data_IF_241274658851
#
_entry.id   IF_241274658851
#
_cell.length_a   1.000
_cell.length_b   1.000
_cell.length_c   1.000
_cell.angle_alpha   90.00
_cell.angle_beta   90.00
_cell.angle_gamma   90.00
#
_symmetry.space_group_name_H-M   'P 1'
#
loop_
_entity.id
_entity.type
_entity.pdbx_description
1 polymer ?
#
# COMPACT_ATOMS: atom_id res chain seq x y z
N UNK A 1 5.62 -5.63 17.50
CA UNK A 1 5.70 -4.70 17.72
C UNK A 1 4.88 -3.83 16.04
N UNK A 2 5.18 -3.14 15.96
CA UNK A 2 4.56 -2.38 14.33
C UNK A 2 5.75 -1.99 13.53
N UNK A 3 5.70 -2.50 12.21
CA UNK A 3 6.67 -1.75 11.24
C UNK A 3 5.43 -1.10 9.91
N UNK A 4 6.17 0.01 9.83
CA UNK A 4 4.92 0.50 8.51
C UNK A 4 6.27 0.24 7.38
N UNK A 5 5.91 -0.37 6.33
CA UNK A 5 6.32 -0.55 4.95
C UNK A 5 5.81 0.51 4.11
N UNK A 6 5.99 1.47 3.57
CA UNK A 6 5.42 2.47 2.63
C UNK A 6 5.66 2.03 1.32
N UNK A 7 6.61 1.47 0.98
CA UNK A 7 7.14 0.86 -0.50
C UNK A 7 7.87 1.90 -1.04
N UNK A 8 8.67 1.52 -2.21
CA UNK A 8 9.77 2.41 -2.74
C UNK A 8 8.98 3.60 -3.71
N UNK A 9 7.86 3.34 -4.15
CA UNK A 9 7.52 4.48 -4.79
C UNK A 9 6.47 5.97 -3.92
N UNK A 10 5.78 4.99 -2.96
CA UNK A 10 5.82 6.28 -2.03
C UNK A 10 6.86 6.65 -0.98
N UNK A 11 7.52 6.50 -1.13
CA UNK A 11 8.72 7.17 -0.39
C UNK A 11 9.58 8.04 -1.45
N UNK A 12 9.67 7.49 -2.52
CA UNK A 12 10.02 8.37 -3.59
C UNK A 12 9.51 9.88 -4.09
N UNK A 13 8.16 9.48 -3.95
CA UNK A 13 7.22 10.72 -4.86
C UNK A 13 6.67 11.22 -3.55
N UNK A 14 6.23 10.74 -2.31
CA UNK A 14 6.13 11.39 -1.20
C UNK A 14 6.36 11.48 0.13
N UNK A 15 7.24 12.08 0.31
CA UNK A 15 8.22 11.48 1.74
C UNK A 15 7.80 12.24 2.88
N UNK A 16 7.24 13.21 2.72
CA UNK A 16 6.25 13.89 3.73
C UNK A 16 5.05 13.51 3.61
N UNK A 17 4.27 12.91 3.35
CA UNK A 17 3.03 11.93 3.39
C UNK A 17 3.95 10.71 3.92
N UNK A 18 4.78 9.73 4.02
CA UNK A 18 5.29 8.98 4.87
C UNK A 18 5.89 9.35 6.34
N UNK A 19 5.97 10.27 6.23
CA UNK A 19 6.11 11.09 7.71
C UNK A 19 5.21 11.48 8.61
N UNK A 20 3.82 11.54 7.91
CA UNK A 20 3.01 11.84 8.51
C UNK A 20 2.14 10.32 8.74
N UNK A 21 2.05 9.80 8.03
CA UNK A 21 1.74 8.14 8.33
C UNK A 21 2.77 7.32 9.39
N UNK A 22 3.49 7.83 9.57
CA UNK A 22 4.56 7.65 10.95
C UNK A 22 3.70 8.08 11.97
N UNK A 23 3.75 9.45 11.70
CA UNK A 23 3.30 10.28 13.17
C UNK A 23 1.87 10.02 13.40
N UNK A 24 1.06 9.51 12.83
CA UNK A 24 -0.29 9.68 13.01
C UNK A 24 -0.48 7.63 13.70
N UNK A 25 0.37 7.17 12.82
CA UNK A 25 0.97 5.54 13.42
C UNK A 25 1.33 5.59 14.90
N UNK A 26 2.58 6.11 15.31
CA UNK A 26 2.91 6.65 16.54
C UNK A 26 1.74 7.41 17.53
N UNK A 27 1.51 7.99 17.39
CA UNK A 27 0.14 8.56 18.25
C UNK A 27 -1.00 8.18 17.80
N UNK A 28 -1.30 7.08 17.57
CA UNK A 28 -2.11 5.91 17.88
C UNK A 28 -1.71 4.19 18.21
N UNK A 29 -0.57 4.39 18.34
CA UNK A 29 -0.17 3.14 18.56
C UNK A 29 0.79 2.92 19.73
N UNK A 30 1.50 3.62 19.88
CA UNK A 30 2.79 4.69 20.81
C UNK A 30 4.03 4.44 20.28
N UNK A 31 4.80 6.00 20.40
CA UNK A 31 5.90 5.89 19.81
C UNK A 31 7.00 5.01 20.00
N UNK A 32 6.80 3.95 20.59
CA UNK A 32 8.42 3.01 20.77
C UNK A 32 7.55 2.01 20.26
N UNK A 33 6.53 1.97 20.54
CA UNK A 33 5.62 0.46 19.15
C UNK A 33 6.14 0.30 17.81
N UNK A 34 6.51 1.87 16.95
CA UNK A 34 6.41 1.39 15.55
C UNK A 34 7.51 2.14 14.94
N UNK A 35 8.17 1.24 14.03
CA UNK A 35 9.64 1.26 13.37
C UNK A 35 9.10 1.47 11.96
N UNK A 36 9.62 2.43 10.97
CA UNK A 36 9.25 2.42 9.55
C UNK A 36 10.96 1.40 8.57
N UNK A 37 10.32 1.00 7.56
CA UNK A 37 11.26 -0.25 6.95
C UNK A 37 11.28 0.38 5.10
N UNK A 38 12.41 1.17 4.90
CA UNK A 38 12.33 1.71 4.10
C UNK A 38 12.77 1.00 2.55
N UNK A 39 12.99 -0.32 3.01
CA UNK A 39 13.62 -0.99 2.38
C UNK A 39 12.56 -1.81 0.83
N UNK A 40 13.23 -2.00 -0.47
CA UNK A 40 12.05 -2.46 -0.65
C UNK A 40 11.82 -3.17 -1.40
N UNK A 41 10.35 -3.91 -1.23
CA UNK A 41 9.96 -5.35 -1.14
C UNK A 41 10.25 -6.58 -2.42
N UNK A 42 10.99 -5.89 -3.36
CA UNK A 42 11.29 -6.77 -4.69
C UNK A 42 10.45 -7.17 -5.43
N UNK A 43 9.32 -6.78 -5.85
CA UNK A 43 8.58 -6.87 -6.73
C UNK A 43 8.86 -6.85 -8.13
N UNK A 44 9.29 -5.74 -8.23
CA UNK A 44 9.78 -5.46 -9.73
C UNK A 44 10.62 -6.33 -10.40
N UNK A 45 11.16 -7.10 -9.48
CA UNK A 45 12.40 -7.95 -10.05
C UNK A 45 12.11 -9.71 -10.41
N UNK A 46 10.63 -9.64 -9.33
CA UNK A 46 9.98 -10.34 -9.55
C UNK A 46 9.33 -11.13 -10.66
N UNK A 47 8.61 -9.83 -11.05
CA UNK A 47 7.49 -9.83 -12.29
C UNK A 47 8.16 -10.00 -14.08
N UNK A 48 10.21 -9.05 -13.46
CA UNK A 48 10.70 -8.95 -14.90
C UNK A 48 11.21 -10.38 -14.75
N UNK A 49 10.83 -11.94 -14.00
CA UNK A 49 11.47 -13.15 -13.86
C UNK A 49 13.00 -13.48 -13.47
N UNK A 50 13.38 -11.90 -12.87
CA UNK A 50 14.85 -11.94 -12.19
C UNK A 50 14.75 -12.73 -10.31
N UNK A 51 14.37 -14.09 -10.91
CA UNK A 51 13.98 -14.77 -9.96
C UNK A 51 15.43 -14.70 -8.32
N UNK A 52 16.37 -14.82 -8.78
CA UNK A 52 17.82 -14.42 -7.54
C UNK A 52 17.77 -13.28 -6.85
N UNK A 53 17.80 -12.27 -8.00
CA UNK A 53 17.55 -10.99 -7.84
C UNK A 53 16.15 -10.32 -6.56
N UNK A 54 15.36 -11.20 -6.64
CA UNK A 54 14.13 -11.02 -5.94
C UNK A 54 14.55 -11.45 -4.80
N UNK A 55 14.96 -13.14 -4.61
CA UNK A 55 15.23 -13.75 -3.39
C UNK A 55 16.08 -12.86 -2.30
N UNK A 56 17.33 -12.61 -3.31
CA UNK A 56 17.89 -11.87 -2.61
C UNK A 56 17.61 -10.08 -1.80
N UNK A 57 16.98 -9.12 -2.52
CA UNK A 57 16.24 -8.33 -2.27
C UNK A 57 14.81 -8.26 -1.51
N UNK A 58 14.45 -9.31 -1.58
CA UNK A 58 13.18 -9.41 -0.65
C UNK A 58 13.78 -10.21 0.80
N UNK A 59 14.66 -11.49 0.86
CA UNK A 59 15.52 -11.23 2.29
C UNK A 59 16.06 -10.17 2.97
N UNK A 60 16.70 -9.46 2.21
CA UNK A 60 17.50 -8.20 3.18
C UNK A 60 16.13 -7.49 3.78
N UNK A 61 14.81 -6.98 3.27
CA UNK A 61 13.61 -6.87 3.82
C UNK A 61 12.78 -7.74 4.71
N UNK A 62 13.10 -8.83 4.61
CA UNK A 62 12.58 -9.84 5.53
C UNK A 62 13.50 -9.87 7.05
N UNK A 63 14.99 -10.05 6.35
CA UNK A 63 15.74 -9.97 7.75
C UNK A 63 16.08 -8.32 8.79
N UNK A 64 15.60 -7.37 8.13
CA UNK A 64 15.64 -6.19 8.83
C UNK A 64 14.29 -6.19 9.54
N UNK A 65 13.01 -6.69 8.84
CA UNK A 65 11.44 -6.43 9.92
C UNK A 65 11.83 -7.69 11.02
N UNK A 66 12.75 -8.63 11.06
CA UNK A 66 12.84 -9.85 12.13
C UNK A 66 14.26 -9.07 13.04
N UNK A 67 14.93 -8.38 12.33
CA UNK A 67 15.84 -7.58 13.50
C UNK A 67 15.52 -6.50 14.48
N UNK A 68 14.09 -5.84 13.85
CA UNK A 68 13.07 -4.40 13.88
C UNK A 68 12.16 -4.98 15.41
N UNK A 69 12.28 -6.73 15.28
CA UNK A 69 11.77 -7.10 16.19
C UNK A 69 9.70 -7.28 15.51
N UNK A 70 9.94 -7.01 14.41
CA UNK A 70 8.09 -6.70 14.04
C UNK A 70 7.25 -8.18 14.24
N UNK A 71 6.04 -7.58 14.88
CA UNK A 71 5.00 -8.42 14.87
C UNK A 71 4.09 -8.48 13.72
N UNK A 72 3.73 -7.22 13.57
CA UNK A 72 2.78 -6.59 12.49
C UNK A 72 3.69 -5.70 11.15
N UNK A 73 3.45 -6.10 9.78
CA UNK A 73 3.90 -4.76 9.01
C UNK A 73 2.95 -4.38 8.34
N UNK A 74 2.57 -2.99 8.27
CA UNK A 74 2.16 -2.25 7.79
C UNK A 74 2.03 -1.48 6.47
N UNK A 75 1.26 -2.04 5.39
CA UNK A 75 1.59 -1.18 4.10
C UNK A 75 0.77 -0.56 3.78
N UNK A 76 0.68 0.28 2.70
CA UNK A 76 0.12 1.30 1.75
C UNK A 76 -0.02 1.21 0.45
N UNK A 77 1.28 0.45 0.00
CA UNK A 77 1.35 -0.20 -1.23
C UNK A 77 0.63 -1.55 -1.51
N UNK A 78 0.01 -1.80 -2.69
CA UNK A 78 -1.25 -3.44 -2.91
C UNK A 78 0.23 -3.86 -2.96
N UNK A 79 0.99 -3.64 -4.15
CA UNK A 79 2.52 -4.85 -4.28
C UNK A 79 3.29 -5.18 -3.05
N UNK A 80 3.25 -4.59 -2.26
CA UNK A 80 4.27 -4.54 -0.93
C UNK A 80 3.60 -5.42 -0.16
N UNK A 81 1.82 -5.29 0.34
CA UNK A 81 0.94 -6.00 0.52
C UNK A 81 0.83 -7.00 0.52
N UNK A 82 0.97 -7.74 -1.08
CA UNK A 82 1.05 -8.80 -1.69
C UNK A 82 2.19 -9.63 -1.41
N UNK A 83 3.36 -9.00 -1.47
CA UNK A 83 4.86 -9.76 -1.59
C UNK A 83 4.89 -9.87 -0.02
N UNK A 84 4.61 -8.96 0.79
CA UNK A 84 4.86 -9.52 2.52
C UNK A 84 4.04 -10.53 2.81
N UNK A 85 2.72 -10.40 2.28
CA UNK A 85 2.07 -11.60 2.68
C UNK A 85 2.28 -13.05 2.20
N UNK A 86 3.16 -12.90 0.85
CA UNK A 86 3.84 -14.36 0.57
C UNK A 86 5.24 -14.85 1.29
N UNK A 87 6.01 -13.65 1.72
CA UNK A 87 7.23 -13.90 2.28
C UNK A 87 7.65 -13.97 3.82
N UNK A 88 6.65 -12.77 4.18
CA UNK A 88 6.61 -11.88 5.69
C UNK A 88 6.27 -13.45 6.79
N UNK A 89 6.76 -14.59 6.82
CA UNK A 89 5.77 -15.88 7.56
C UNK A 89 5.99 -15.99 8.52
N UNK A 90 6.92 -15.22 9.65
CA UNK A 90 6.65 -14.75 10.83
C UNK A 90 5.64 -13.66 11.47
N UNK A 91 5.42 -12.31 10.69
CA UNK A 91 5.19 -11.34 10.82
C UNK A 91 3.12 -11.22 10.32
N UNK A 92 2.12 -10.58 11.12
CA UNK A 92 0.84 -10.42 10.23
C UNK A 92 0.95 -9.20 9.47
N UNK A 93 0.52 -9.18 8.25
CA UNK A 93 0.44 -8.12 6.99
C UNK A 93 -0.76 -7.70 7.22
N UNK A 94 -1.03 -6.31 7.53
CA UNK A 94 -1.88 -5.65 6.98
C UNK A 94 -1.70 -4.24 6.33
N UNK A 95 -2.98 -4.02 5.31
CA UNK A 95 -3.24 -2.77 5.26
C UNK A 95 -3.13 -1.39 5.71
N UNK A 96 -2.57 -0.83 5.61
CA UNK A 96 -2.94 0.84 6.51
C UNK A 96 -4.10 1.07 6.22
N UNK A 97 -5.12 0.62 5.71
CA UNK A 97 -6.23 1.66 5.15
C UNK A 97 -7.51 0.03 5.87
N UNK A 98 -6.74 -0.94 6.17
CA UNK A 98 -7.68 -1.75 7.16
C UNK A 98 -7.32 -1.52 8.41
N UNK A 99 -6.03 -0.80 8.36
CA UNK A 99 -5.82 -0.57 10.33
C UNK A 99 -6.21 0.95 10.44
N UNK A 100 -6.69 1.47 9.34
CA UNK A 100 -7.31 3.21 10.08
C UNK A 100 -8.81 2.48 10.22
N UNK A 101 -9.47 1.55 9.31
CA UNK A 101 -10.72 1.50 9.75
C UNK A 101 -11.04 0.71 10.62
N UNK A 102 -10.62 -0.49 11.24
CA UNK A 102 -10.60 -1.36 12.25
C UNK A 102 -10.20 -0.96 13.79
N UNK A 103 -8.83 0.36 13.42
CA UNK A 103 -8.33 0.46 14.67
C UNK A 103 -8.24 1.84 14.55
N UNK A 104 -7.80 2.51 14.22
CA UNK A 104 -6.93 4.01 14.49
C UNK A 104 -7.86 5.16 13.92
N UNK A 105 -8.43 4.88 13.20
CA UNK A 105 -9.41 5.82 12.32
C UNK A 105 -8.38 6.30 11.06
N UNK A 106 -9.35 7.65 10.43
CA UNK A 106 -8.41 8.80 10.06
C UNK A 106 -7.65 9.71 10.84
N UNK A 107 -6.61 10.14 10.53
CA UNK A 107 -6.35 11.50 11.44
C UNK A 107 -7.39 12.57 11.38
N UNK A 108 -7.33 13.29 12.38
CA UNK A 108 -8.20 14.16 12.84
C UNK A 108 -8.39 15.28 11.65
N UNK A 109 -6.92 15.64 11.56
CA UNK A 109 -6.68 17.29 10.53
C UNK A 109 -7.43 16.55 9.04
N UNK A 110 -7.71 15.31 8.98
CA UNK A 110 -8.07 14.84 7.62
C UNK A 110 -9.76 14.73 7.23
N UNK A 111 -10.51 14.77 8.63
CA UNK A 111 -11.76 14.08 9.15
C UNK A 111 -12.62 15.62 8.12
N UNK A 112 -13.17 15.08 6.86
CA UNK A 112 -14.23 16.22 6.70
C UNK A 112 -13.28 17.26 5.67
N UNK A 113 -12.03 17.13 5.40
CA UNK A 113 -11.04 17.91 4.46
C UNK A 113 -11.55 18.20 3.23
N UNK A 114 -12.27 16.82 2.31
CA UNK A 114 -12.76 17.38 1.21
C UNK A 114 -14.51 17.69 1.09
N UNK A 115 -14.79 18.16 2.38
CA UNK A 115 -16.34 18.26 1.78
C UNK A 115 -16.59 19.49 1.42
N UNK A 116 -15.62 20.15 0.97
CA UNK A 116 -16.26 21.45 0.23
C UNK A 116 -15.36 21.74 -1.23
N UNK A 117 -14.35 19.92 -1.30
CA UNK A 117 -14.04 20.23 -2.68
C UNK A 117 -15.16 19.59 -3.73
N UNK A 118 -14.77 20.12 -4.98
CA UNK A 118 -15.56 20.14 -6.12
C UNK A 118 -14.99 18.66 -6.45
N UNK A 119 -13.92 18.28 -6.52
CA UNK A 119 -13.40 17.04 -6.66
C UNK A 119 -13.50 15.84 -6.72
N UNK A 120 -14.37 14.61 -7.59
CA UNK A 120 -14.57 14.05 -7.72
C UNK A 120 -13.66 12.54 -8.07
N UNK A 121 -13.25 12.20 -7.24
CA UNK A 121 -12.22 10.54 -7.55
C UNK A 121 -12.82 9.70 -8.12
N UNK A 122 -12.24 9.17 -9.19
CA UNK A 122 -12.27 7.75 -10.27
C UNK A 122 -11.49 6.80 -9.30
N UNK A 123 -12.02 5.64 -8.93
CA UNK A 123 -11.39 4.65 -7.76
C UNK A 123 -11.15 3.44 -8.96
N UNK A 124 -9.94 3.44 -9.54
CA UNK A 124 -9.17 1.79 -9.41
C UNK A 124 -8.70 1.19 -8.85
N UNK A 125 -9.13 0.25 -8.55
CA UNK A 125 -8.90 -0.94 -7.47
C UNK A 125 -7.54 -1.68 -7.94
N UNK A 126 -6.51 -1.90 -7.48
CA UNK A 126 -5.12 -1.92 -7.86
C UNK A 126 -5.54 -4.11 -8.35
N UNK A 127 -4.69 -4.21 -9.16
CA UNK A 127 -5.39 -5.70 -9.62
C UNK A 127 -4.55 -6.71 -9.07
N UNK A 128 -3.38 -6.15 -8.27
CA UNK A 128 -2.99 -7.52 -7.29
C UNK A 128 -3.68 -7.46 -5.77
N UNK A 129 -4.70 -6.83 -5.57
CA UNK A 129 -5.70 -6.77 -4.42
C UNK A 129 -6.67 -7.40 -4.89
N UNK A 130 -7.51 -7.79 -5.94
CA UNK A 130 -8.55 -7.82 -6.40
C UNK A 130 -8.87 -9.20 -5.77
N UNK A 131 -8.43 -9.96 -4.98
CA UNK A 131 -9.02 -10.80 -4.29
C UNK A 131 -9.37 -10.37 -2.76
N UNK A 132 -9.58 -8.87 -2.56
CA UNK A 132 -9.59 -8.27 -1.19
C UNK A 132 -10.50 -7.18 -0.87
N UNK A 133 -11.66 -7.82 -1.20
CA UNK A 133 -12.83 -7.08 -1.10
C UNK A 133 -12.88 -5.77 0.16
N UNK A 134 -12.36 -6.19 1.37
CA UNK A 134 -12.47 -5.92 2.71
C UNK A 134 -11.54 -4.01 2.35
N UNK A 135 -10.21 -4.33 1.67
CA UNK A 135 -9.12 -3.57 1.26
C UNK A 135 -9.97 -2.57 0.54
N UNK A 136 -10.70 -3.03 -0.45
CA UNK A 136 -11.01 -1.89 -1.46
C UNK A 136 -12.50 -1.13 -0.81
N UNK A 137 -13.64 -2.10 0.05
CA UNK A 137 -14.35 -0.89 0.82
C UNK A 137 -13.55 -0.07 2.18
N UNK A 138 -12.32 -0.68 2.49
CA UNK A 138 -11.63 0.45 3.61
C UNK A 138 -11.02 1.67 2.81
N UNK A 139 -10.92 1.74 1.57
CA UNK A 139 -10.21 2.74 0.84
C UNK A 139 -11.25 3.56 0.59
N UNK A 140 -12.79 3.51 0.26
CA UNK A 140 -14.26 3.74 0.07
C UNK A 140 -13.98 4.43 1.38
N UNK A 141 -14.32 3.61 2.13
CA UNK A 141 -14.55 4.05 4.00
C UNK A 141 -13.74 5.61 4.25
N UNK A 142 -12.24 5.50 3.64
CA UNK A 142 -11.53 6.34 4.08
C UNK A 142 -11.86 7.88 3.35
N UNK A 143 -12.06 7.57 2.12
CA UNK A 143 -12.69 8.93 1.18
C UNK A 143 -14.19 9.70 1.73
N UNK A 144 -14.67 8.69 2.00
CA UNK A 144 -16.07 9.09 3.07
C UNK A 144 -15.94 9.83 4.31
N UNK A 145 -14.92 9.32 4.94
CA UNK A 145 -14.33 9.50 6.11
C UNK A 145 -13.76 11.16 6.21
N UNK A 146 -13.01 11.61 4.76
CA UNK A 146 -12.11 12.39 4.82
C UNK A 146 -13.68 13.45 3.94
N UNK A 147 -14.49 13.26 3.64
CA UNK A 147 -15.36 14.05 3.23
C UNK A 147 -15.53 14.35 1.96
N UNK A 148 -14.51 13.43 1.04
CA UNK A 148 -14.28 13.64 -0.39
C UNK A 148 -15.51 12.69 -1.63
N UNK A 149 -16.04 13.33 -2.15
CA UNK A 149 -16.43 12.84 -3.36
C UNK A 149 -16.01 11.82 -4.47
N UNK A 150 -16.72 10.70 -4.53
CA UNK A 150 -15.87 9.72 -5.22
C UNK A 150 -16.61 8.43 -6.14
N UNK A 151 -16.37 7.89 -7.18
CA UNK A 151 -17.17 7.61 -7.75
C UNK A 151 -16.25 6.46 -8.35
N UNK A 152 -17.51 5.23 -9.10
CA UNK A 152 -16.71 3.65 -9.76
C UNK A 152 -15.93 3.92 -11.22
N UNK A 153 -15.02 3.53 -10.95
CA UNK A 153 -14.97 2.94 -13.03
C UNK A 153 -15.47 1.81 -12.99
N UNK A 154 -16.15 1.36 -14.53
CA UNK A 154 -16.78 0.28 -15.20
C UNK A 154 -16.48 -0.81 -14.70
N UNK A 155 -14.67 -1.01 -14.57
CA UNK A 155 -14.26 -2.30 -14.51
C UNK A 155 -13.34 -2.05 -13.32
N UNK A 156 -13.97 -2.46 -11.99
CA UNK A 156 -13.01 -2.53 -10.90
C UNK A 156 -13.74 -3.39 -10.05
N UNK A 157 -12.89 -3.16 -9.04
CA UNK A 157 -12.88 -4.75 -7.59
C UNK A 157 -12.07 -5.85 -8.18
N UNK A 158 -12.91 -6.97 -8.17
CA UNK A 158 -12.62 -8.25 -8.76
C UNK A 158 -12.27 -7.83 -10.25
N UNK A 159 -13.20 -7.32 -10.76
CA UNK A 159 -12.70 -7.81 -12.47
C UNK A 159 -11.97 -5.93 -12.78
N UNK A 160 -11.18 -5.24 -11.79
CA UNK A 160 -10.07 -4.62 -12.26
C UNK A 160 -9.30 -5.08 -13.38
N UNK A 161 -9.13 -4.18 -14.36
CA UNK A 161 -8.35 -4.29 -15.31
C UNK A 161 -6.88 -3.80 -14.69
N UNK A 162 -5.37 -4.72 -15.30
CA UNK A 162 -4.26 -3.90 -15.18
C UNK A 162 -3.70 -2.84 -15.36
N UNK A 163 -3.13 -1.92 -15.07
CA UNK A 163 -2.38 -0.43 -15.75
C UNK A 163 -1.60 -0.68 -16.07
N UNK A 164 -0.87 -2.01 -16.23
CA UNK A 164 0.18 -2.26 -16.82
C UNK A 164 1.37 -1.97 -16.10
N UNK A 165 1.59 -0.64 -15.62
CA UNK A 165 2.85 -0.18 -14.79
C UNK A 165 3.55 -0.86 -13.81
N UNK A 166 3.01 -2.09 -13.05
CA UNK A 166 3.13 -2.90 -11.89
C UNK A 166 3.87 -3.71 -12.20
N UNK A 167 3.92 -4.72 -13.89
CA UNK A 167 4.37 -5.24 -14.17
C UNK A 167 5.53 -4.80 -15.35
N UNK A 168 5.60 -3.75 -14.94
CA UNK A 168 6.87 -2.88 -16.16
C UNK A 168 6.54 -3.21 -17.64
N UNK A 169 5.13 -3.51 -17.90
CA UNK A 169 4.16 -3.31 -19.48
C UNK A 169 4.76 -1.46 -20.01
N UNK A 170 4.72 -0.42 -19.19
CA UNK A 170 4.85 0.44 -19.97
C UNK A 170 6.18 0.69 -20.11
N UNK A 171 6.95 -0.01 -20.03
CA UNK A 171 8.79 0.50 -20.29
C UNK A 171 9.08 -0.84 -21.08
N UNK A 172 8.69 -1.95 -20.45
CA UNK A 172 9.47 -3.51 -21.38
C UNK A 172 8.46 -2.89 -23.18
N UNK A 173 7.62 -3.05 -23.21
CA UNK A 173 6.50 -2.87 -24.21
C UNK A 173 5.62 -2.09 -24.03
N UNK A 174 5.86 -0.53 -24.54
CA UNK A 174 4.93 1.07 -24.74
C UNK A 174 3.95 0.66 -25.69
N UNK A 175 4.68 -0.12 -27.05
CA UNK A 175 3.17 -0.73 -27.93
C UNK A 175 1.85 -1.37 -26.99
N UNK A 176 1.95 -2.43 -26.30
CA UNK A 176 0.78 -3.03 -25.77
C UNK A 176 0.57 -1.85 -24.20
N UNK A 177 1.15 -1.39 -23.85
CA UNK A 177 0.71 -0.41 -22.44
C UNK A 177 -0.45 0.40 -23.32
N UNK A 178 0.07 1.11 -24.31
CA UNK A 178 -1.18 1.93 -25.04
C UNK A 178 -2.64 1.54 -25.40
N UNK A 179 -2.35 -0.07 -25.19
CA UNK A 179 -3.76 -0.67 -25.53
C UNK A 179 -4.56 -1.45 -24.46
N UNK A 180 -3.92 -0.82 -23.21
CA UNK A 180 -4.48 -1.69 -21.65
C UNK A 180 -5.37 -0.54 -21.35
#
# INVERSE_FOLDING_TARGET
>A
KYVFAPGCTVSAYTPEGVEKIVRHLKDCLGNENVGALLQCCGKVTKFLGEKTRFEERNKIAIDKLNEMGAEVVITVCPSCFKIFKETAKNQRVISYWDLMHDLIGVPKECKNIGAESDVVFNIHDSCVTRDEPTHHANVRWALDEMGYKWEEIEKNGKNTRCCGVGGMVCTSRPELYEKL
#
